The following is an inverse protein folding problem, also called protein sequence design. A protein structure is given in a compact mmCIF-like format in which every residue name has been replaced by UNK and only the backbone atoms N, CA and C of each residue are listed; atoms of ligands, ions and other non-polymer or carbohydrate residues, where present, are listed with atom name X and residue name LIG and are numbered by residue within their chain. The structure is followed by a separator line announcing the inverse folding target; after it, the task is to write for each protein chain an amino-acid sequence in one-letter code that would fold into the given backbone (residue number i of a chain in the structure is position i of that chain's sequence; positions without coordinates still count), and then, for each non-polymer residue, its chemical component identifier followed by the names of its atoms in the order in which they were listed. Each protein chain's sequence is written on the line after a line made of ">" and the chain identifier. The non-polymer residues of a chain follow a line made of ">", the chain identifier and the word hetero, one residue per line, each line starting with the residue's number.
data_IF_658818700690
#
_entry.id   IF_658818700690
#
_cell.length_a   1.000
_cell.length_b   1.000
_cell.length_c   1.000
_cell.angle_alpha   90.00
_cell.angle_beta   90.00
_cell.angle_gamma   90.00
#
_symmetry.space_group_name_H-M   'P 1'
#
loop_
_entity.id
_entity.type
_entity.pdbx_description
1 polymer ?
#
# COMPACT_ATOMS: atom_id res chain seq x y z
N UNK A 1 -13.82 24.58 -2.89
CA UNK A 1 -12.90 24.99 -3.16
C UNK A 1 -12.20 24.25 -2.13
N UNK A 2 -11.46 23.45 -2.05
CA UNK A 2 -10.88 22.98 -0.74
C UNK A 2 -9.44 23.63 -0.64
N UNK A 3 -9.41 24.04 0.39
CA UNK A 3 -8.02 25.04 0.61
C UNK A 3 -6.89 24.25 1.03
N UNK A 4 -5.78 24.52 0.92
CA UNK A 4 -4.49 23.76 0.90
C UNK A 4 -4.11 23.77 2.10
N UNK A 5 -4.98 24.67 3.20
CA UNK A 5 -5.15 24.21 4.98
C UNK A 5 -5.73 23.03 5.13
N UNK A 6 -6.75 22.49 4.24
CA UNK A 6 -7.52 21.40 4.40
C UNK A 6 -6.90 19.90 4.50
N UNK A 7 -6.27 19.23 6.08
CA UNK A 7 -5.55 18.21 5.88
C UNK A 7 -6.53 16.80 4.95
N UNK A 8 -5.71 16.40 3.86
CA UNK A 8 -6.54 15.24 3.18
C UNK A 8 -6.94 14.12 4.24
N UNK A 9 -8.07 13.36 4.33
CA UNK A 9 -8.70 12.74 5.51
C UNK A 9 -7.87 11.47 5.00
N UNK A 10 -7.20 10.98 4.14
CA UNK A 10 -6.06 10.17 4.16
C UNK A 10 -4.68 9.88 5.29
N UNK A 11 -4.56 11.00 5.82
CA UNK A 11 -3.05 11.62 6.52
C UNK A 11 -3.46 10.37 7.69
N UNK A 12 -4.38 9.91 8.64
CA UNK A 12 -4.62 9.38 9.04
C UNK A 12 -4.01 7.98 8.92
N UNK A 13 -4.85 7.46 7.68
CA UNK A 13 -4.32 6.25 7.17
C UNK A 13 -2.99 5.96 6.67
N UNK A 14 -1.89 6.82 6.41
CA UNK A 14 -0.83 6.95 5.90
C UNK A 14 -0.11 7.21 7.37
N UNK A 15 -0.07 7.66 8.28
CA UNK A 15 0.45 8.04 9.75
C UNK A 15 0.14 6.32 10.38
N UNK A 16 -0.71 5.71 10.17
CA UNK A 16 -1.45 5.11 10.80
C UNK A 16 -0.78 3.52 10.58
N UNK A 17 -0.81 3.31 9.36
CA UNK A 17 0.18 2.39 7.85
C UNK A 17 1.44 2.46 7.86
N UNK A 18 2.20 3.76 8.58
CA UNK A 18 3.89 4.31 7.83
C UNK A 18 3.57 3.68 6.52
N UNK A 19 3.27 4.62 6.01
CA UNK A 19 3.32 4.55 4.09
C UNK A 19 4.30 5.73 3.68
N UNK A 20 4.36 6.34 4.71
CA UNK A 20 5.62 7.76 4.08
C UNK A 20 6.91 7.41 4.23
N UNK A 21 6.96 6.26 4.98
CA UNK A 21 8.45 5.38 5.26
C UNK A 21 9.27 4.40 4.60
N UNK A 22 8.03 4.17 3.39
CA UNK A 22 8.40 3.35 2.24
C UNK A 22 9.35 3.96 1.18
N UNK A 23 10.18 3.04 1.26
CA UNK A 23 11.46 3.77 0.55
C UNK A 23 11.63 2.69 -0.91
N UNK A 24 10.62 2.36 -1.08
CA UNK A 24 10.61 1.31 -3.15
C UNK A 24 11.30 0.34 -3.06
N UNK A 25 11.75 -0.17 -2.04
CA UNK A 25 12.89 -1.02 -1.81
C UNK A 25 11.94 -2.79 -3.03
N UNK A 26 11.25 -3.06 -2.74
CA UNK A 26 10.51 -4.05 -3.27
C UNK A 26 10.61 -5.36 -2.48
N UNK A 27 10.72 -5.26 -1.15
CA UNK A 27 11.31 -6.90 -0.19
C UNK A 27 9.67 -7.13 0.23
N UNK A 28 8.98 -6.36 0.01
CA UNK A 28 7.43 -6.80 0.38
C UNK A 28 7.12 -7.56 -0.93
N UNK A 29 7.14 -6.86 -1.77
CA UNK A 29 6.51 -7.40 -3.35
C UNK A 29 7.22 -9.19 -3.57
N UNK A 30 8.88 -9.26 -2.92
CA UNK A 30 9.84 -10.61 -2.85
C UNK A 30 9.07 -11.61 -1.80
N UNK A 31 8.26 -11.29 -0.99
CA UNK A 31 7.73 -11.98 0.20
C UNK A 31 6.41 -12.27 -0.14
N UNK A 32 5.93 -11.74 -1.23
CA UNK A 32 4.37 -11.85 -1.53
C UNK A 32 4.11 -13.13 -2.06
N UNK A 33 3.56 -14.65 -1.77
CA UNK A 33 3.27 -15.86 -2.86
C UNK A 33 2.71 -15.13 -3.43
N UNK A 34 1.96 -14.37 -3.62
CA UNK A 34 0.71 -14.08 -5.26
C UNK A 34 1.88 -13.28 -6.43
N UNK A 35 2.57 -12.85 -5.85
CA UNK A 35 3.78 -11.87 -6.67
C UNK A 35 4.29 -12.45 -7.74
N UNK A 36 4.14 -13.88 -7.52
CA UNK A 36 4.93 -14.69 -8.61
C UNK A 36 3.79 -15.54 -8.94
N UNK A 37 2.21 -15.56 -8.82
CA UNK A 37 1.61 -16.06 -9.27
C UNK A 37 0.38 -15.33 -10.64
N UNK A 38 0.18 -13.96 -10.29
CA UNK A 38 -0.21 -13.40 -10.53
C UNK A 38 0.46 -11.79 -11.19
N UNK A 39 -0.25 -10.76 -11.44
CA UNK A 39 0.09 -9.45 -11.38
C UNK A 39 -0.45 -8.74 -10.35
N UNK A 40 0.51 -9.05 -9.29
CA UNK A 40 0.05 -8.35 -8.12
C UNK A 40 1.41 -8.24 -7.23
N UNK A 41 1.33 -6.69 -6.52
CA UNK A 41 2.66 -5.94 -5.57
C UNK A 41 2.07 -5.23 -4.94
N UNK A 42 2.42 -5.69 -3.67
CA UNK A 42 2.59 -5.09 -2.51
C UNK A 42 3.15 -3.44 -2.16
N UNK A 43 3.87 -3.49 -3.01
CA UNK A 43 4.85 -2.43 -3.15
C UNK A 43 4.31 -1.17 -4.08
N UNK A 44 3.50 -1.75 -4.82
CA UNK A 44 3.21 -0.92 -6.01
C UNK A 44 1.38 -0.31 -5.26
N UNK A 45 1.01 -0.79 -4.48
CA UNK A 45 -0.15 -0.61 -3.70
C UNK A 45 0.01 0.46 -2.71
N UNK A 46 1.01 0.17 -2.00
CA UNK A 46 1.64 1.35 -1.09
C UNK A 46 2.07 2.31 -1.59
N UNK A 47 2.75 2.23 -3.02
CA UNK A 47 3.23 3.42 -4.05
C UNK A 47 1.63 4.17 -3.91
N UNK A 48 0.53 3.94 -4.75
CA UNK A 48 -0.38 4.45 -4.76
C UNK A 48 -1.01 4.83 -3.47
N UNK A 49 -1.10 4.31 -2.61
CA UNK A 49 -1.68 5.32 -1.51
C UNK A 49 -0.56 6.65 -1.03
N UNK A 50 0.39 6.43 -1.56
CA UNK A 50 1.56 8.08 -1.21
C UNK A 50 1.75 8.91 -2.20
N UNK A 51 0.95 8.63 -3.37
CA UNK A 51 1.04 9.40 -4.49
C UNK A 51 -0.28 9.92 -4.64
N UNK A 52 -1.25 9.70 -4.24
CA UNK A 52 -2.63 10.23 -4.07
C UNK A 52 -3.08 10.38 -5.14
N UNK A 53 -3.13 9.54 -6.15
CA UNK A 53 -3.50 9.03 -7.50
C UNK A 53 -5.32 8.46 -7.21
N UNK A 54 -5.82 9.09 -7.01
CA UNK A 54 -7.41 8.87 -6.49
C UNK A 54 -8.21 8.38 -8.00
N UNK A 55 -7.39 8.04 -9.19
CA UNK A 55 -8.22 7.65 -10.36
C UNK A 55 -7.71 6.01 -10.51
N UNK A 56 -7.22 5.78 -9.24
CA UNK A 56 -7.16 3.90 -8.94
C UNK A 56 -7.57 3.60 -8.15
N UNK A 57 -8.17 3.53 -7.24
CA UNK A 57 -8.78 3.21 -6.19
C UNK A 57 -9.98 2.83 -6.54
N UNK A 58 -10.79 2.98 -7.43
CA UNK A 58 -11.96 2.23 -7.55
C UNK A 58 -11.94 1.02 -8.39
N UNK A 59 -11.15 1.29 -9.19
CA UNK A 59 -10.61 0.06 -10.51
C UNK A 59 -10.37 -0.96 -10.17
N UNK A 60 -9.60 -1.24 -8.73
CA UNK A 60 -8.59 -2.24 -8.64
C UNK A 60 -9.01 -3.00 -7.44
N UNK A 61 -10.42 -2.54 -6.87
CA UNK A 61 -11.38 -3.63 -6.27
C UNK A 61 -11.10 -4.86 -6.08
N UNK A 62 -10.55 -5.33 -7.26
CA UNK A 62 -9.81 -6.66 -7.00
C UNK A 62 -8.79 -6.72 -5.92
N UNK A 63 -7.85 -5.90 -5.84
CA UNK A 63 -6.28 -6.36 -4.99
C UNK A 63 -6.97 -6.57 -3.06
N UNK A 64 -7.97 -6.19 -2.54
CA UNK A 64 -8.34 -6.64 -1.67
C UNK A 64 -8.79 -8.34 -1.67
N UNK A 65 -9.31 -8.77 -2.59
CA UNK A 65 -9.91 -9.89 -2.87
C UNK A 65 -8.69 -10.66 -3.30
N UNK A 66 -7.79 -10.27 -3.68
CA UNK A 66 -6.78 -10.76 -3.83
C UNK A 66 -5.12 -10.98 -2.79
N UNK A 67 -5.75 -9.99 -1.78
CA UNK A 67 -4.12 -10.37 -0.59
C UNK A 67 -5.27 -11.66 -0.09
N UNK A 68 -3.77 -12.29 0.37
CA UNK A 68 -4.09 -13.63 1.25
C UNK A 68 -3.93 -13.24 2.58
N UNK A 69 -3.69 -11.91 3.12
CA UNK A 69 -3.63 -11.51 4.62
C UNK A 69 -2.84 -11.92 5.18
N UNK A 70 -1.65 -12.57 4.77
CA UNK A 70 -0.63 -13.37 5.17
C UNK A 70 0.25 -12.89 6.14
N UNK A 71 0.44 -10.97 5.62
CA UNK A 71 1.22 -10.51 6.76
C UNK A 71 2.96 -10.38 6.53
N UNK A 72 3.12 -11.10 5.47
CA UNK A 72 4.83 -11.43 5.07
C UNK A 72 5.08 -10.01 4.66
N UNK A 73 4.50 -9.27 3.99
CA UNK A 73 5.08 -8.05 3.50
C UNK A 73 5.77 -7.00 4.77
N UNK A 74 4.79 -7.25 5.94
CA UNK A 74 4.57 -6.24 7.05
C UNK A 74 5.94 -7.11 7.89
N UNK A 75 5.93 -8.23 7.91
CA UNK A 75 7.79 -9.01 8.71
C UNK A 75 8.56 -8.49 7.53
N UNK A 76 8.48 -8.45 6.35
CA UNK A 76 9.50 -8.39 5.65
C UNK A 76 10.41 -6.83 5.64
N UNK A 77 9.16 -5.95 5.65
CA UNK A 77 9.51 -4.38 5.82
C UNK A 77 10.90 -4.07 7.08
N UNK A 78 11.95 -3.85 6.42
CA UNK A 78 12.58 -3.02 7.48
C UNK A 78 12.30 -1.37 7.97
N UNK A 79 11.36 -0.95 7.11
CA UNK A 79 11.06 0.28 7.32
C UNK A 79 9.54 -0.01 7.89
N UNK A 80 9.13 -0.73 8.48
CA UNK A 80 7.85 -1.05 9.38
C UNK A 80 6.93 -0.15 8.43
N UNK A 81 6.32 -0.50 7.57
CA UNK A 81 5.27 -0.11 6.49
C UNK A 81 4.60 -1.74 6.52
N UNK A 82 3.08 -1.24 6.92
CA UNK A 82 1.77 -1.89 7.11
C UNK A 82 1.64 -2.23 5.67
N UNK A 83 2.00 -2.51 4.65
CA UNK A 83 1.15 -3.17 2.98
C UNK A 83 0.27 -4.04 3.59
N UNK A 84 0.16 -5.00 4.05
CA UNK A 84 -0.99 -5.58 4.50
C UNK A 84 -2.94 -4.91 4.41
N UNK A 85 -2.24 -3.65 5.10
CA UNK A 85 -3.52 -2.93 6.05
C UNK A 85 -4.35 -1.83 4.76
N UNK A 86 -3.33 -1.52 3.39
CA UNK A 86 -4.13 -0.88 2.51
C UNK A 86 -3.72 -1.48 0.46
N UNK A 87 -3.48 -3.49 0.73
CA UNK A 87 -3.75 -4.11 -0.31
C UNK A 87 -5.29 -4.42 -0.54
#
# INVERSE_FOLDING_TARGET
>A
MASADDPDPRWERLDRTHMNYCIQCGRCTSSCPLATQIDYSPRQKVNEERLLEEENLDEYGGSVWTCLACYNCNESCEQGVHAAAVV
#
